data_IF_864114570601
#
_entry.id   IF_864114570601
#
_cell.length_a   1.000
_cell.length_b   1.000
_cell.length_c   1.000
_cell.angle_alpha   90.00
_cell.angle_beta   90.00
_cell.angle_gamma   90.00
#
_symmetry.space_group_name_H-M   'P 1'
#
loop_
_entity.id
_entity.type
_entity.pdbx_description
1 polymer ?
#
# COMPACT_ATOMS: atom_id res chain seq x y z
N UNK A 1 35.21 -2.12 13.67
CA UNK A 1 34.75 -3.29 12.64
C UNK A 1 35.71 -4.32 13.28
N UNK A 2 35.16 -4.86 14.59
CA UNK A 2 36.54 -6.11 14.94
C UNK A 2 35.39 -7.13 14.98
N UNK A 3 35.69 -8.45 14.41
CA UNK A 3 34.64 -9.25 14.57
C UNK A 3 34.06 -10.25 13.24
N UNK A 4 34.54 -9.95 11.85
CA UNK A 4 34.09 -9.95 10.65
C UNK A 4 35.10 -10.38 10.35
N UNK A 5 35.52 -11.22 9.04
CA UNK A 5 36.39 -11.96 8.35
C UNK A 5 36.09 -10.91 6.81
N UNK A 6 35.28 -10.32 6.59
CA UNK A 6 35.63 -9.67 5.45
C UNK A 6 34.44 -8.34 5.93
N UNK A 7 34.38 -7.57 4.65
CA UNK A 7 33.51 -6.06 4.28
C UNK A 7 32.00 -6.74 4.29
N UNK A 8 31.98 -7.56 3.48
CA UNK A 8 30.82 -8.08 3.08
C UNK A 8 29.95 -8.69 4.06
N UNK A 9 30.91 -9.44 5.10
CA UNK A 9 30.11 -10.46 5.79
C UNK A 9 29.34 -9.13 6.86
N UNK A 10 30.48 -8.00 7.27
CA UNK A 10 29.75 -7.04 7.97
C UNK A 10 28.66 -6.18 7.49
N UNK A 11 28.56 -6.01 6.17
CA UNK A 11 27.52 -5.04 5.61
C UNK A 11 26.34 -6.41 5.83
N UNK A 12 26.59 -7.66 5.19
CA UNK A 12 25.01 -8.39 5.64
C UNK A 12 24.23 -8.63 7.05
N UNK A 13 25.65 -8.81 8.14
CA UNK A 13 25.89 -8.88 10.02
C UNK A 13 24.54 -7.11 9.86
N UNK A 14 25.32 -5.86 9.28
CA UNK A 14 24.24 -4.83 9.63
C UNK A 14 23.34 -4.69 8.87
N UNK A 15 22.82 -4.86 7.87
CA UNK A 15 21.46 -5.02 6.98
C UNK A 15 20.65 -5.85 7.04
N UNK A 16 21.17 -7.16 7.43
CA UNK A 16 20.39 -8.29 7.57
C UNK A 16 19.85 -9.07 8.42
N UNK A 17 19.89 -7.51 10.13
CA UNK A 17 19.45 -7.98 11.12
C UNK A 17 17.32 -7.52 11.06
N UNK A 18 16.94 -9.03 11.44
CA UNK A 18 15.33 -8.71 11.34
C UNK A 18 15.01 -7.65 12.66
N UNK A 19 15.32 -6.62 13.30
CA UNK A 19 14.72 -5.58 13.80
C UNK A 19 15.40 -4.05 13.43
N UNK A 20 17.13 -3.76 13.03
CA UNK A 20 17.22 -2.69 12.39
C UNK A 20 17.76 -2.58 11.32
N UNK A 21 17.87 -3.95 10.51
CA UNK A 21 18.06 -3.78 9.03
C UNK A 21 17.38 -3.84 8.33
N UNK A 22 17.42 -4.17 6.86
CA UNK A 22 16.24 -4.05 5.72
C UNK A 22 16.11 -5.01 5.07
N UNK A 23 15.94 -6.32 6.30
CA UNK A 23 15.25 -7.77 5.66
C UNK A 23 14.17 -7.65 5.23
N UNK A 24 14.25 -8.06 3.85
CA UNK A 24 12.84 -8.06 2.89
C UNK A 24 12.71 -6.74 1.76
N UNK A 25 13.47 -5.84 1.96
CA UNK A 25 13.85 -4.71 1.25
C UNK A 25 15.04 -4.46 0.79
N UNK A 26 15.38 -5.06 0.10
CA UNK A 26 17.15 -5.75 -0.28
C UNK A 26 17.82 -4.55 -1.02
N UNK A 27 17.26 -3.67 -1.97
CA UNK A 27 17.60 -2.65 -2.38
C UNK A 27 17.72 -1.43 -1.51
N UNK A 28 17.14 -1.11 -0.10
CA UNK A 28 17.19 -0.24 0.18
C UNK A 28 18.87 -0.23 1.32
N UNK A 29 19.23 -1.49 1.03
CA UNK A 29 20.85 -1.59 1.90
C UNK A 29 21.50 -1.06 0.67
N UNK A 30 21.12 -1.53 -0.54
CA UNK A 30 22.12 -1.10 -1.57
C UNK A 30 22.42 0.43 -1.69
N UNK A 31 21.38 0.90 -1.59
CA UNK A 31 20.46 2.86 -1.65
C UNK A 31 21.60 3.20 -0.52
N UNK A 32 21.94 2.54 0.58
CA UNK A 32 22.22 3.45 1.87
C UNK A 32 23.70 3.14 1.95
N UNK A 33 23.74 2.06 1.15
CA UNK A 33 25.93 1.92 0.98
C UNK A 33 26.13 2.80 0.13
N UNK A 34 25.73 3.42 -1.04
CA UNK A 34 26.24 3.64 -2.03
C UNK A 34 25.90 5.23 -1.88
N UNK A 35 24.92 5.40 -1.65
CA UNK A 35 24.40 7.36 -1.62
C UNK A 35 24.47 7.56 -0.10
N UNK A 36 24.39 7.20 1.01
CA UNK A 36 24.89 7.51 2.47
C UNK A 36 26.40 6.75 2.50
N UNK A 37 26.69 6.03 2.02
CA UNK A 37 28.36 5.66 1.96
C UNK A 37 28.29 5.34 3.82
N UNK A 38 27.23 4.55 4.35
CA UNK A 38 27.43 3.89 5.52
C UNK A 38 27.21 2.76 5.41
N UNK A 39 27.73 1.66 5.52
CA UNK A 39 28.94 1.70 6.97
C UNK A 39 30.06 2.93 6.44
N UNK A 40 30.27 2.50 5.36
CA UNK A 40 31.86 3.35 4.03
C UNK A 40 31.30 3.55 3.00
N UNK A 41 31.83 4.36 2.56
CA UNK A 41 31.86 5.24 1.58
C UNK A 41 32.23 4.13 -0.24
N UNK A 42 31.77 3.86 -1.69
CA UNK A 42 32.24 2.62 -2.09
C UNK A 42 32.94 3.49 -2.71
N UNK A 43 34.77 3.02 -2.53
CA UNK A 43 35.61 3.30 -3.36
C UNK A 43 35.61 3.76 -5.04
N UNK A 44 34.29 3.07 -5.23
CA UNK A 44 34.35 3.69 -7.44
C UNK A 44 33.49 4.48 -7.24
N UNK A 45 32.88 5.36 -6.49
CA UNK A 45 31.71 6.60 -6.20
C UNK A 45 30.50 6.11 -6.41
N UNK A 46 29.71 6.90 -6.58
CA UNK A 46 28.66 6.46 -6.48
C UNK A 46 27.73 5.57 -7.78
N UNK A 47 26.08 4.98 -7.36
CA UNK A 47 25.53 4.04 -7.94
C UNK A 47 26.60 3.08 -8.12
N UNK A 48 27.63 2.11 -7.11
CA UNK A 48 28.59 1.16 -7.37
C UNK A 48 27.62 0.18 -6.98
N UNK A 49 26.90 -0.11 -6.09
CA UNK A 49 25.90 -1.14 -5.54
C UNK A 49 24.29 -0.47 -5.83
N UNK A 50 23.78 0.21 -6.32
CA UNK A 50 22.66 0.59 -6.33
C UNK A 50 22.58 0.99 -7.46
N UNK A 51 20.99 0.82 -8.93
CA UNK A 51 21.50 0.98 -9.80
C UNK A 51 21.09 2.32 -10.17
N UNK A 52 22.02 2.81 -11.17
CA UNK A 52 22.07 4.25 -11.72
C UNK A 52 20.89 5.10 -12.53
N UNK A 53 19.70 3.78 -12.91
CA UNK A 53 18.84 4.29 -13.95
C UNK A 53 17.15 4.59 -12.93
N UNK A 54 17.24 3.40 -12.15
CA UNK A 54 15.71 3.64 -11.57
C UNK A 54 15.97 2.52 -10.22
N UNK A 55 15.54 3.26 -9.11
CA UNK A 55 15.36 2.44 -7.53
C UNK A 55 14.42 1.45 -7.56
N UNK A 56 13.30 1.76 -8.56
CA UNK A 56 12.14 0.99 -8.97
C UNK A 56 11.54 0.89 -9.87
N UNK A 57 11.22 0.07 -11.12
CA UNK A 57 10.49 0.34 -12.20
C UNK A 57 8.95 -0.73 -12.14
N UNK A 58 8.00 0.50 -12.24
CA UNK A 58 6.38 0.50 -12.36
C UNK A 58 6.13 0.18 -14.14
N UNK A 59 5.51 -0.59 -14.04
CA UNK A 59 4.73 -0.82 -15.61
C UNK A 59 3.24 -0.17 -15.07
N UNK A 60 2.30 0.49 -16.18
CA UNK A 60 0.79 0.30 -16.17
C UNK A 60 0.42 -1.00 -16.52
N UNK A 61 -0.80 -1.76 -16.15
CA UNK A 61 -1.05 -2.53 -16.91
C UNK A 61 -2.40 -3.15 -16.42
N UNK A 62 -3.55 -3.64 -17.19
CA UNK A 62 -5.26 -3.55 -17.30
C UNK A 62 -4.89 -5.15 -16.51
N UNK A 63 -4.33 -5.62 -14.88
CA UNK A 63 -4.35 -7.04 -14.55
C UNK A 63 -5.09 -6.71 -13.52
N UNK A 64 -5.45 -6.13 -12.77
CA UNK A 64 -5.86 -5.61 -11.49
C UNK A 64 -7.92 -5.87 -11.95
N UNK A 65 -8.40 -6.12 -10.93
CA UNK A 65 -9.86 -6.20 -10.64
C UNK A 65 -10.44 -5.82 -9.47
N UNK A 66 -11.39 -5.37 -9.75
CA UNK A 66 -12.44 -4.67 -7.88
C UNK A 66 -14.14 -5.29 -8.46
N UNK A 67 -14.29 -5.85 -7.67
CA UNK A 67 -15.69 -6.55 -6.75
C UNK A 67 -16.39 -5.51 -6.50
N UNK A 68 -17.63 -4.46 -5.95
CA UNK A 68 -18.63 -4.25 -5.59
C UNK A 68 -19.83 -4.51 -5.52
N UNK A 69 -20.24 -4.44 -4.45
CA UNK A 69 -21.61 -5.47 -4.14
C UNK A 69 -22.15 -4.82 -3.21
N UNK A 70 -23.81 -4.00 -3.14
CA UNK A 70 -24.44 -3.36 -2.34
C UNK A 70 -26.04 -3.98 -2.42
N UNK A 71 -26.43 -3.54 -1.23
CA UNK A 71 -27.76 -3.53 -0.92
C UNK A 71 -28.57 -2.01 -0.55
N UNK A 72 -29.72 -1.76 -0.94
CA UNK A 72 -30.46 -0.27 -0.48
C UNK A 72 -31.82 -1.12 -0.23
N UNK A 73 -31.99 -0.13 0.89
CA UNK A 73 -33.56 -0.68 1.96
C UNK A 73 -33.99 0.58 2.26
N UNK A 74 -34.85 1.06 2.00
CA UNK A 74 -36.12 2.22 1.90
C UNK A 74 -36.63 1.69 2.84
N UNK A 75 -37.58 2.27 4.24
CA UNK A 75 -38.48 1.89 5.09
C UNK A 75 -38.93 3.43 5.34
N UNK A 76 -40.44 3.47 4.79
CA UNK A 76 -41.66 4.71 5.03
C UNK A 76 -42.36 4.30 5.98
N UNK A 77 -42.63 4.90 7.04
CA UNK A 77 -44.43 4.63 7.65
C UNK A 77 -44.75 6.13 8.22
N UNK A 78 -45.65 6.14 7.68
CA UNK A 78 -47.04 7.29 7.84
C UNK A 78 -47.74 7.25 9.18
N UNK A 79 -47.35 7.33 9.95
CA UNK A 79 -48.42 7.39 11.31
C UNK A 79 -49.50 8.49 11.60
N UNK A 80 -50.51 8.40 11.75
CA UNK A 80 -51.36 9.28 12.35
C UNK A 80 -51.68 10.30 12.96
N UNK A 81 -52.32 11.62 12.43
CA UNK A 81 -51.73 12.75 13.40
C UNK A 81 -50.96 13.67 12.40
N UNK A 82 -50.65 13.13 11.44
CA UNK A 82 -49.56 13.92 10.82
C UNK A 82 -47.82 13.70 10.44
N UNK A 83 -47.87 12.57 11.39
CA UNK A 83 -46.61 11.83 11.73
C UNK A 83 -45.83 10.99 10.71
N UNK A 84 -44.81 11.37 9.52
CA UNK A 84 -44.00 10.42 9.12
C UNK A 84 -42.72 10.53 9.37
N UNK A 85 -42.14 8.85 9.13
CA UNK A 85 -40.53 8.48 9.19
C UNK A 85 -40.29 8.10 7.75
N UNK A 86 -39.48 8.36 7.98
CA UNK A 86 -38.30 7.89 6.28
C UNK A 86 -36.88 7.51 6.73
N UNK A 87 -36.44 6.26 6.09
CA UNK A 87 -35.36 5.57 6.56
C UNK A 87 -34.79 4.91 5.01
N UNK A 88 -33.79 5.70 4.98
CA UNK A 88 -32.64 4.97 3.61
C UNK A 88 -31.30 4.05 4.04
N UNK A 89 -31.35 3.23 4.14
CA UNK A 89 -30.18 2.31 4.72
C UNK A 89 -29.28 1.85 2.98
N UNK A 90 -28.23 2.04 3.03
CA UNK A 90 -27.29 1.65 2.24
C UNK A 90 -25.99 0.39 2.70
N UNK A 91 -25.85 -0.37 2.61
CA UNK A 91 -24.80 -1.10 2.66
C UNK A 91 -24.65 -1.22 1.18
N UNK A 92 -22.62 -1.32 1.50
CA UNK A 92 -21.91 -1.69 0.29
C UNK A 92 -20.43 -2.73 0.90
N UNK A 93 -20.25 -3.14 0.38
CA UNK A 93 -18.43 -4.29 0.01
C UNK A 93 -17.95 -3.73 -1.68
N UNK A 94 -16.29 -3.54 -1.14
CA UNK A 94 -16.26 -3.17 -2.53
C UNK A 94 -14.39 -4.16 -2.09
N UNK A 95 -14.21 -4.49 -3.07
CA UNK A 95 -12.89 -5.39 -2.96
C UNK A 95 -12.07 -5.47 -3.97
N UNK A 96 -11.07 -5.09 -3.68
CA UNK A 96 -10.07 -4.64 -5.27
C UNK A 96 -8.03 -5.32 -4.91
N UNK A 97 -7.57 -5.52 -5.48
CA UNK A 97 -6.26 -5.42 -5.74
C UNK A 97 -5.16 -4.44 -5.73
N UNK A 98 -5.90 -3.68 -5.17
CA UNK A 98 -5.13 -2.06 -5.89
C UNK A 98 -6.55 -0.94 -5.71
N UNK A 99 -6.29 0.05 -5.13
CA UNK A 99 -7.21 1.24 -4.87
C UNK A 99 -5.71 1.94 -3.95
N UNK A 100 -6.11 3.40 -4.29
CA UNK A 100 -5.44 4.62 -4.03
C UNK A 100 -6.38 5.71 -3.74
N UNK A 101 -6.38 6.91 -3.09
CA UNK A 101 -6.99 8.43 -3.72
C UNK A 101 -5.91 8.62 -4.66
N UNK A 102 -6.98 9.19 -5.45
CA UNK A 102 -6.28 10.12 -7.11
C UNK A 102 -5.17 11.63 -6.36
N UNK A 103 -5.32 11.67 -5.72
CA UNK A 103 -4.34 13.03 -5.01
C UNK A 103 -2.71 12.09 -4.55
N UNK A 104 -3.02 10.72 -4.06
CA UNK A 104 -1.47 10.63 -3.71
C UNK A 104 -0.72 10.54 -5.17
N UNK A 105 0.43 10.49 -5.21
CA UNK A 105 1.25 10.68 -6.35
C UNK A 105 2.51 9.54 -6.30
N UNK A 106 2.62 8.95 -6.71
CA UNK A 106 3.68 8.13 -7.26
C UNK A 106 4.82 7.71 -6.07
N UNK A 107 5.08 8.96 -5.32
CA UNK A 107 6.17 8.61 -4.32
C UNK A 107 5.54 8.52 -2.98
N UNK A 108 3.92 8.93 -2.63
CA UNK A 108 3.42 8.88 -1.87
C UNK A 108 3.32 8.06 -0.43
N UNK A 109 4.00 6.93 -1.51
CA UNK A 109 3.84 5.47 -0.19
C UNK A 109 3.66 4.43 -0.96
N UNK A 110 3.67 2.92 -0.82
CA UNK A 110 3.00 1.77 -1.75
C UNK A 110 1.38 2.24 -2.07
N UNK A 111 1.50 3.31 -2.50
CA UNK A 111 0.13 4.14 -3.89
C UNK A 111 -0.63 3.08 -4.35
N UNK A 112 -1.41 2.07 -4.02
CA UNK A 112 -1.98 1.22 -4.21
C UNK A 112 -1.07 0.27 -5.18
N UNK A 113 0.12 0.13 -5.59
CA UNK A 113 1.02 -0.34 -6.44
C UNK A 113 0.95 -1.98 -6.64
N UNK A 114 1.16 -2.72 -7.13
CA UNK A 114 1.21 -4.65 -7.13
C UNK A 114 2.21 -4.65 -6.71
N UNK A 115 2.66 -4.74 -5.43
CA UNK A 115 4.09 -4.99 -5.16
C UNK A 115 4.98 -6.34 -5.49
N UNK A 116 3.74 -7.40 -5.65
CA UNK A 116 4.52 -8.76 -6.39
C UNK A 116 3.35 -9.11 -7.31
N UNK A 117 4.13 -8.89 -8.48
CA UNK A 117 3.72 -9.03 -10.07
C UNK A 117 3.34 -10.38 -10.69
N UNK A 118 3.94 -11.22 -9.91
CA UNK A 118 3.50 -12.77 -10.14
C UNK A 118 2.62 -13.23 -9.46
N UNK A 119 2.24 -12.99 -8.50
CA UNK A 119 1.12 -13.27 -7.64
C UNK A 119 0.30 -11.97 -6.89
N UNK A 120 -0.58 -11.32 -7.82
CA UNK A 120 -1.13 -9.94 -7.42
C UNK A 120 -2.12 -10.48 -6.47
N UNK A 121 -2.58 -11.52 -6.28
CA UNK A 121 -3.76 -11.82 -5.54
C UNK A 121 -3.30 -11.74 -3.85
N UNK A 122 -2.22 -11.93 -4.03
CA UNK A 122 -2.10 -11.41 -2.54
C UNK A 122 -2.16 -10.09 -2.02
N UNK A 123 -2.41 -8.87 -2.56
CA UNK A 123 -2.83 -7.44 -2.25
C UNK A 123 -4.24 -7.52 -2.74
N UNK A 124 -5.20 -8.87 -2.65
CA UNK A 124 -6.94 -8.85 -2.62
C UNK A 124 -7.26 -7.83 -1.35
N UNK A 125 -7.75 -7.09 -0.86
CA UNK A 125 -8.47 -7.08 0.12
C UNK A 125 -9.49 -5.74 -0.07
N UNK A 126 -10.08 -5.34 1.03
CA UNK A 126 -11.32 -4.42 0.67
C UNK A 126 -11.03 -3.09 0.24
N UNK A 127 -11.18 -2.36 -0.60
CA UNK A 127 -11.18 -1.36 -0.90
C UNK A 127 -10.77 -0.19 -0.28
N UNK A 128 -9.88 1.09 -0.57
CA UNK A 128 -9.65 2.21 0.31
C UNK A 128 -11.15 2.90 0.42
N UNK A 129 -11.61 2.78 -0.78
CA UNK A 129 -12.93 3.81 -0.89
C UNK A 129 -14.11 2.83 -0.14
N UNK A 130 -14.14 2.05 0.24
CA UNK A 130 -15.18 1.03 0.86
C UNK A 130 -16.05 1.82 2.21
N UNK A 131 -17.60 1.98 1.57
CA UNK A 131 -18.38 2.53 2.63
C UNK A 131 -19.46 1.59 2.61
N UNK A 132 -19.56 0.87 3.89
CA UNK A 132 -19.84 -0.49 3.81
C UNK A 132 -20.97 -0.05 4.32
N UNK A 133 -21.38 1.03 5.32
CA UNK A 133 -22.72 0.86 6.13
C UNK A 133 -23.08 2.70 5.37
N UNK A 134 -24.12 3.14 4.83
CA UNK A 134 -24.42 4.38 4.83
C UNK A 134 -26.25 4.83 5.37
N UNK A 135 -26.50 5.39 6.16
CA UNK A 135 -27.70 5.65 6.78
C UNK A 135 -28.10 7.24 6.77
N UNK A 136 -29.32 7.03 6.00
CA UNK A 136 -29.81 8.88 6.40
C UNK A 136 -31.48 8.69 6.71
N UNK A 137 -32.02 9.48 7.71
CA UNK A 137 -33.13 9.11 8.16
C UNK A 137 -33.62 10.60 8.33
N UNK A 138 -35.05 10.78 7.88
CA UNK A 138 -36.02 12.28 7.93
C UNK A 138 -37.45 11.75 9.17
N UNK A 139 -37.79 12.92 9.26
CA UNK A 139 -39.21 12.85 9.48
C UNK A 139 -40.14 14.21 9.92
N UNK A 140 -41.29 13.62 9.55
CA UNK A 140 -42.34 15.52 9.16
C UNK A 140 -42.97 14.51 10.09
#
# INVERSE_FOLDING_TARGET
ISGYSNSTQAAYDLFGDPFDGFLANETTALFVLDLFGFPATPATGLNTFFNDQYSSLYAWRSIANANYHALQVTATKRMGRGLQFDLNYTWSKSIDLMSDAERIGPHGGLGGEIINSWSHKQMRAVSDFDATHQVNANWI
#
